data_IF_716209173907
#
_entry.id   IF_716209173907
#
_cell.length_a   1.000
_cell.length_b   1.000
_cell.length_c   1.000
_cell.angle_alpha   90.00
_cell.angle_beta   90.00
_cell.angle_gamma   90.00
#
_symmetry.space_group_name_H-M   'P 1'
#
loop_
_entity.id
_entity.type
_entity.pdbx_description
1 polymer ?
#
# COMPACT_ATOMS: atom_id res chain seq x y z
N UNK A 1 -21.82 6.86 18.52
CA UNK A 1 -21.30 5.37 18.04
C UNK A 1 -20.84 5.33 16.68
N UNK A 2 -19.93 6.15 16.35
CA UNK A 2 -19.60 6.07 14.77
C UNK A 2 -17.89 5.70 14.82
N UNK A 3 -17.41 3.98 14.77
CA UNK A 3 -16.25 3.60 14.54
C UNK A 3 -16.10 2.30 14.07
N UNK A 4 -17.08 1.89 13.07
CA UNK A 4 -16.69 0.43 13.13
C UNK A 4 -16.66 0.19 11.11
N UNK A 5 -15.65 1.39 9.97
CA UNK A 5 -16.08 0.61 8.65
C UNK A 5 -14.22 1.21 8.79
N UNK A 6 -13.35 2.23 8.84
CA UNK A 6 -12.43 2.71 9.04
C UNK A 6 -11.56 1.30 9.54
N UNK A 7 -11.59 1.00 10.74
CA UNK A 7 -10.88 0.03 11.56
C UNK A 7 -10.88 -1.39 10.50
N UNK A 8 -11.77 -1.94 10.14
CA UNK A 8 -11.31 -2.91 8.98
C UNK A 8 -10.78 -2.59 7.83
N UNK A 9 -11.16 -1.58 7.04
CA UNK A 9 -10.30 -1.54 6.07
C UNK A 9 -8.85 -1.18 6.82
N UNK A 10 -8.48 -0.42 7.59
CA UNK A 10 -7.07 -0.46 7.86
C UNK A 10 -6.45 -1.68 8.19
N UNK A 11 -7.15 -2.58 8.82
CA UNK A 11 -6.41 -4.09 8.92
C UNK A 11 -6.30 -4.91 7.52
N UNK A 12 -7.20 -4.77 6.68
CA UNK A 12 -7.44 -5.69 5.40
C UNK A 12 -6.24 -4.72 4.15
N UNK A 13 -5.66 -3.71 4.88
CA UNK A 13 -4.86 -2.88 3.86
C UNK A 13 -3.62 -3.64 4.75
N UNK A 14 -3.67 -3.15 5.96
CA UNK A 14 -2.00 -3.97 6.90
C UNK A 14 -1.85 -5.95 6.40
N UNK A 15 -2.72 -6.28 6.59
CA UNK A 15 -2.48 -7.80 6.21
C UNK A 15 -2.20 -7.46 4.70
N UNK A 16 -2.87 -6.88 3.85
CA UNK A 16 -1.92 -6.78 2.10
C UNK A 16 -0.70 -6.70 2.13
N UNK A 17 -0.48 -5.24 3.06
CA UNK A 17 0.92 -4.88 3.45
C UNK A 17 1.84 -5.83 4.01
N UNK A 18 1.87 -6.51 5.10
CA UNK A 18 2.28 -7.33 5.43
C UNK A 18 2.41 -8.94 4.58
N UNK A 19 2.02 -9.13 3.65
CA UNK A 19 1.99 -10.26 2.75
C UNK A 19 2.82 -9.84 1.21
N UNK A 20 3.45 -8.39 1.17
CA UNK A 20 4.03 -7.78 0.26
C UNK A 20 5.57 -7.21 0.63
N UNK A 21 5.68 -6.93 1.90
CA UNK A 21 6.57 -6.65 3.20
C UNK A 21 8.13 -7.30 2.65
N UNK A 22 7.72 -8.68 2.87
CA UNK A 22 9.12 -9.53 2.41
C UNK A 22 9.42 -9.69 1.34
N UNK A 23 8.65 -9.55 0.85
CA UNK A 23 9.20 -9.77 -0.90
C UNK A 23 9.88 -8.07 -0.98
N UNK A 24 9.03 -6.71 -0.83
CA UNK A 24 9.82 -5.43 -0.75
C UNK A 24 11.14 -5.42 -0.28
N UNK A 25 11.73 -6.16 1.10
CA UNK A 25 12.62 -6.53 2.11
C UNK A 25 13.79 -7.07 1.18
N UNK A 26 13.02 -7.91 0.71
CA UNK A 26 14.43 -8.81 -0.49
C UNK A 26 15.10 -7.98 -1.37
N UNK A 27 14.16 -7.10 -2.28
CA UNK A 27 15.01 -6.50 -3.30
C UNK A 27 15.48 -4.76 -2.06
N UNK A 28 15.66 -5.08 -0.65
CA UNK A 28 16.12 -3.61 -0.15
C UNK A 28 15.07 -2.24 -0.35
N UNK A 29 13.86 -2.48 -0.32
CA UNK A 29 12.83 -1.37 -0.10
C UNK A 29 11.88 -2.23 1.25
N UNK A 30 10.94 -1.28 1.00
CA UNK A 30 9.87 -1.06 2.03
C UNK A 30 8.53 -0.42 1.92
N UNK A 31 7.59 -0.65 2.56
CA UNK A 31 5.95 0.13 2.54
C UNK A 31 5.65 0.26 3.87
N UNK A 32 4.66 1.78 3.63
CA UNK A 32 3.95 2.16 5.20
C UNK A 32 2.79 2.83 4.68
N UNK A 33 1.69 2.00 5.28
CA UNK A 33 0.39 2.80 5.52
C UNK A 33 0.42 4.39 5.65
N UNK A 34 0.24 5.21 4.96
CA UNK A 34 0.26 6.60 5.39
C UNK A 34 -0.97 7.09 6.12
N UNK A 35 -2.33 6.51 4.96
CA UNK A 35 -3.38 7.48 5.20
C UNK A 35 -4.09 6.70 4.62
N UNK A 36 -5.67 6.84 4.90
CA UNK A 36 -6.85 6.27 3.50
C UNK A 36 -7.70 7.47 3.53
N UNK A 37 -8.05 7.80 2.24
CA UNK A 37 -8.70 9.38 2.30
C UNK A 37 -10.15 8.78 2.12
N UNK A 38 -10.97 9.69 2.23
CA UNK A 38 -12.00 9.74 1.99
C UNK A 38 -12.73 9.46 0.85
N UNK A 39 -11.76 9.58 -0.35
CA UNK A 39 -12.61 8.85 -1.25
C UNK A 39 -12.18 6.80 -1.84
N UNK A 40 -11.70 6.93 -0.42
CA UNK A 40 -11.22 5.42 -0.65
C UNK A 40 -9.87 5.10 -1.27
N UNK A 41 -9.05 6.29 -1.49
CA UNK A 41 -7.75 5.69 -1.91
C UNK A 41 -6.79 5.53 -0.64
N UNK A 42 -5.97 4.65 -1.08
CA UNK A 42 -4.87 4.65 0.19
C UNK A 42 -3.77 5.18 -0.14
N UNK A 43 -3.57 6.44 0.95
CA UNK A 43 -1.77 6.27 0.33
C UNK A 43 -0.51 5.94 1.54
N UNK A 44 0.45 5.13 0.21
CA UNK A 44 1.45 4.73 1.20
C UNK A 44 3.00 5.15 0.94
N UNK A 45 3.80 5.09 1.42
CA UNK A 45 5.39 5.64 1.38
C UNK A 45 5.91 4.33 1.42
N UNK A 46 6.85 4.17 -0.02
CA UNK A 46 7.59 2.96 -0.15
C UNK A 46 9.34 3.74 0.49
N UNK A 47 10.19 3.31 0.71
CA UNK A 47 11.06 3.19 1.67
C UNK A 47 12.24 2.39 1.20
N UNK A 48 13.29 2.73 1.13
CA UNK A 48 14.77 2.00 0.77
C UNK A 48 14.94 2.11 -0.68
N UNK A 49 15.87 1.52 -1.39
CA UNK A 49 16.53 1.13 -2.04
C UNK A 49 15.77 1.53 -3.58
N UNK A 50 14.32 1.37 -3.58
CA UNK A 50 13.59 1.53 -4.97
C UNK A 50 13.57 2.72 -5.56
N UNK A 51 13.48 3.61 -3.90
CA UNK A 51 13.85 4.73 -4.77
C UNK A 51 14.76 5.49 -5.78
N UNK A 52 15.17 4.91 -6.00
CA UNK A 52 17.07 5.48 -7.20
C UNK A 52 16.48 4.60 -8.07
N UNK A 53 15.45 3.61 -8.22
CA UNK A 53 15.67 3.11 -9.93
C UNK A 53 14.17 3.20 -10.13
N UNK A 54 14.27 4.09 -11.61
CA UNK A 54 13.27 4.55 -11.90
C UNK A 54 12.40 3.90 -12.77
N UNK A 55 12.90 3.24 -12.88
CA UNK A 55 12.40 1.75 -13.74
C UNK A 55 11.24 0.86 -13.25
N UNK A 56 11.38 0.50 -11.46
CA UNK A 56 10.72 0.15 -11.20
C UNK A 56 9.54 0.17 -10.27
N UNK A 57 9.54 1.42 -10.07
CA UNK A 57 8.59 2.62 -9.43
C UNK A 57 6.94 1.84 -9.79
N UNK A 58 6.79 2.17 -11.12
CA UNK A 58 5.59 2.17 -11.60
C UNK A 58 5.14 0.08 -11.60
N UNK A 59 6.18 -0.39 -11.88
CA UNK A 59 5.38 -1.74 -11.44
C UNK A 59 5.56 -2.45 -10.11
N UNK A 60 6.40 -1.79 -8.89
CA UNK A 60 6.27 -2.09 -7.70
C UNK A 60 5.02 -1.25 -7.14
N UNK A 61 4.33 -0.40 -7.18
CA UNK A 61 3.46 0.70 -7.46
C UNK A 61 2.04 -0.35 -7.96
N UNK A 62 2.41 -0.80 -9.19
CA UNK A 62 0.77 -1.61 -9.75
C UNK A 62 1.06 -2.79 -8.66
N UNK A 63 1.92 -3.91 -8.09
CA UNK A 63 1.88 -4.86 -7.43
C UNK A 63 1.90 -5.17 -6.50
N UNK A 64 1.66 -3.58 -5.19
CA UNK A 64 0.92 -3.06 -4.17
C UNK A 64 -0.52 -3.26 -4.35
N UNK A 65 -0.81 -2.14 -5.59
CA UNK A 65 -2.44 -1.59 -5.25
C UNK A 65 -2.66 -2.75 -6.19
N UNK A 66 -2.44 -3.98 -6.76
CA UNK A 66 -3.05 -5.17 -6.83
C UNK A 66 -3.35 -6.33 -5.89
N UNK A 67 -2.61 -6.18 -4.79
CA UNK A 67 -2.66 -6.30 -3.66
C UNK A 67 -3.73 -6.02 -2.10
N UNK A 68 -3.17 -4.64 -2.67
CA UNK A 68 -4.23 -4.11 -1.75
C UNK A 68 -5.64 -4.42 -2.22
N UNK A 69 -5.81 -3.98 -3.30
CA UNK A 69 -7.25 -4.17 -4.13
C UNK A 69 -7.73 -5.75 -3.72
N UNK A 70 -7.14 -6.90 -4.05
CA UNK A 70 -6.86 -7.91 -3.50
C UNK A 70 -7.72 -8.52 -2.27
N UNK A 71 -7.45 -7.35 -1.15
CA UNK A 71 -7.74 -7.88 0.22
C UNK A 71 -8.96 -6.20 0.63
N UNK A 72 -8.79 -5.73 -0.33
CA UNK A 72 -10.02 -4.48 0.32
C UNK A 72 -10.13 -4.15 -1.98
N UNK A 73 -11.40 -4.87 -2.20
CA UNK A 73 -11.64 -4.06 -3.38
C UNK A 73 -12.29 -3.03 -3.69
N UNK A 74 -12.80 -2.60 -2.98
CA UNK A 74 -13.46 -0.70 -2.65
C UNK A 74 -12.73 0.12 -2.71
N UNK A 75 -11.46 0.10 -2.54
CA UNK A 75 -10.41 0.61 -2.71
C UNK A 75 -10.17 1.17 -4.73
N UNK A 76 -10.13 2.66 -4.32
CA UNK A 76 -10.26 3.12 -5.55
C UNK A 76 -8.99 3.44 -6.44
N UNK A 77 -7.81 3.89 -5.83
CA UNK A 77 -6.23 3.96 -6.53
C UNK A 77 -5.34 3.83 -4.99
N UNK A 78 -4.12 3.61 -5.28
CA UNK A 78 -3.04 3.58 -4.66
C UNK A 78 -1.99 4.73 -5.03
N UNK A 79 -2.06 5.63 -4.10
CA UNK A 79 -0.96 6.76 -3.96
C UNK A 79 0.42 6.53 -3.25
N UNK A 80 1.25 6.85 -4.20
CA UNK A 80 3.01 6.98 -3.12
C UNK A 80 3.04 8.37 -2.95
N UNK A 81 3.71 8.57 -1.54
CA UNK A 81 4.57 10.09 -1.34
C UNK A 81 5.62 9.58 -0.99
N UNK A 82 6.49 10.79 -1.57
CA UNK A 82 7.87 10.67 -1.73
C UNK A 82 8.53 11.41 -0.62
#
# INVERSE_FOLDING_TARGET
MTSNNTSDLVKKIQDALSEIRPFLERDGGNVSLVEITNELDVIVKFHGSCQSCTVNQMTLKSGVEYTIKKYAPEINKVLNIE
#
